data_IF_719771056708
#
_entry.id   IF_719771056708
#
_cell.length_a   1.000
_cell.length_b   1.000
_cell.length_c   1.000
_cell.angle_alpha   90.00
_cell.angle_beta   90.00
_cell.angle_gamma   90.00
#
_symmetry.space_group_name_H-M   'P 1'
#
loop_
_entity.id
_entity.type
_entity.pdbx_description
1 polymer ?
#
# COMPACT_ATOMS: atom_id res chain seq x y z
N UNK A 1 53.11 4.32 -7.33
CA UNK A 1 51.64 3.41 -6.38
C UNK A 1 49.90 4.81 -6.43
N UNK A 2 50.58 5.59 -6.17
CA UNK A 2 49.31 6.98 -6.07
C UNK A 2 48.11 6.52 -7.23
N UNK A 3 48.56 6.40 -8.67
CA UNK A 3 47.79 6.60 -9.72
C UNK A 3 46.78 5.19 -9.73
N UNK A 4 46.65 4.73 -9.24
CA UNK A 4 45.73 3.40 -9.19
C UNK A 4 44.32 3.91 -8.08
N UNK A 5 45.16 4.52 -7.05
CA UNK A 5 43.31 4.83 -6.36
C UNK A 5 42.69 5.97 -6.93
N UNK A 6 42.94 6.67 -7.57
CA UNK A 6 42.71 7.90 -8.15
C UNK A 6 41.57 7.36 -9.36
N UNK A 7 41.90 6.46 -10.03
CA UNK A 7 40.64 5.92 -11.29
C UNK A 7 40.07 5.06 -10.60
N UNK A 8 40.32 4.64 -9.15
CA UNK A 8 38.75 4.08 -8.59
C UNK A 8 37.90 5.21 -8.24
N UNK A 9 38.00 6.30 -7.37
CA UNK A 9 36.93 7.48 -7.13
C UNK A 9 36.63 7.90 -8.56
N UNK A 10 37.60 8.03 -9.52
CA UNK A 10 37.09 8.80 -10.86
C UNK A 10 35.72 7.91 -11.31
N UNK A 11 35.86 6.40 -11.42
CA UNK A 11 35.09 5.64 -11.48
C UNK A 11 33.50 5.59 -11.30
N UNK A 12 33.26 5.43 -9.59
CA UNK A 12 32.24 6.35 -8.79
C UNK A 12 32.05 7.23 -9.14
N UNK A 13 32.22 8.13 -9.74
CA UNK A 13 32.01 9.77 -10.04
C UNK A 13 31.42 9.61 -11.63
N UNK A 14 31.42 8.70 -12.18
CA UNK A 14 31.42 8.57 -13.66
C UNK A 14 30.20 7.64 -13.54
N UNK A 15 29.62 6.55 -12.85
CA UNK A 15 28.55 5.84 -12.51
C UNK A 15 27.71 7.03 -11.63
N UNK A 16 28.41 7.48 -10.75
CA UNK A 16 27.21 8.34 -10.08
C UNK A 16 26.33 9.04 -10.80
N UNK A 17 27.23 10.30 -11.70
CA UNK A 17 26.31 10.36 -13.00
C UNK A 17 24.76 9.85 -14.10
N UNK A 18 25.87 9.08 -14.45
CA UNK A 18 24.87 7.78 -15.35
C UNK A 18 23.82 7.57 -14.39
N UNK A 19 23.95 6.77 -12.96
CA UNK A 19 23.11 6.41 -11.93
C UNK A 19 21.64 7.61 -11.96
N UNK A 20 22.43 8.92 -11.92
CA UNK A 20 21.57 10.05 -11.07
C UNK A 20 20.44 10.40 -12.91
N UNK A 21 21.47 10.11 -13.74
CA UNK A 21 20.71 10.50 -15.33
C UNK A 21 19.71 9.27 -15.37
N UNK A 22 19.85 8.22 -15.08
CA UNK A 22 18.79 6.74 -15.29
C UNK A 22 17.85 7.36 -13.95
N UNK A 23 17.81 7.54 -12.95
CA UNK A 23 17.32 7.39 -11.80
C UNK A 23 15.98 9.26 -11.65
N UNK A 24 16.55 9.92 -12.64
CA UNK A 24 15.88 11.48 -12.92
C UNK A 24 14.60 10.91 -13.52
N UNK A 25 14.29 10.24 -14.43
CA UNK A 25 13.03 10.56 -14.89
C UNK A 25 12.01 9.49 -14.16
N UNK A 26 12.77 8.30 -13.14
CA UNK A 26 11.47 7.69 -12.07
C UNK A 26 11.39 8.47 -10.96
N UNK A 27 12.58 9.45 -10.61
CA UNK A 27 12.20 10.21 -9.70
C UNK A 27 10.94 11.28 -9.86
N UNK A 28 11.54 12.10 -11.16
CA UNK A 28 10.46 13.56 -11.63
C UNK A 28 9.42 12.71 -11.44
N UNK A 29 8.87 11.48 -11.75
CA UNK A 29 7.79 11.28 -11.81
C UNK A 29 6.97 10.70 -10.89
N UNK A 30 7.71 10.15 -9.75
CA UNK A 30 6.94 9.87 -8.23
C UNK A 30 7.19 10.97 -7.50
N UNK A 31 7.76 12.06 -7.79
CA UNK A 31 8.07 13.53 -7.07
C UNK A 31 6.36 13.89 -7.92
N UNK A 32 6.15 13.96 -9.11
CA UNK A 32 4.96 15.00 -9.54
C UNK A 32 3.73 13.71 -9.31
N UNK A 33 3.69 12.24 -9.24
CA UNK A 33 2.49 11.94 -8.98
C UNK A 33 2.21 11.52 -7.60
N UNK A 34 3.31 11.15 -6.88
CA UNK A 34 3.09 10.62 -5.63
C UNK A 34 3.25 11.56 -4.45
N UNK A 35 4.58 12.70 -4.44
CA UNK A 35 4.68 13.35 -3.60
C UNK A 35 4.39 14.55 -3.39
N UNK A 36 3.69 15.11 -4.99
CA UNK A 36 3.23 16.55 -4.96
C UNK A 36 1.76 16.53 -4.34
N UNK A 37 0.59 15.42 -4.72
CA UNK A 37 -0.15 15.73 -4.19
C UNK A 37 -0.42 15.24 -2.77
N UNK A 38 0.29 14.30 -2.70
CA UNK A 38 0.64 13.95 -0.63
C UNK A 38 0.65 15.51 -0.10
N UNK A 39 2.18 16.25 -0.57
CA UNK A 39 2.25 17.50 -0.31
C UNK A 39 0.88 18.60 -0.04
N UNK A 40 0.15 18.22 -1.04
CA UNK A 40 -0.69 19.09 -1.14
C UNK A 40 -2.19 18.65 -0.95
N UNK A 41 -2.06 17.54 -0.25
CA UNK A 41 -3.39 17.01 0.92
C UNK A 41 -3.17 17.42 1.87
N UNK A 42 -1.91 17.51 2.26
CA UNK A 42 -1.13 17.91 3.44
C UNK A 42 -1.13 18.99 4.00
N UNK A 43 -1.12 19.95 3.13
CA UNK A 43 -1.09 21.71 3.14
C UNK A 43 -2.90 21.79 3.24
N UNK A 44 -3.68 21.30 2.48
CA UNK A 44 -5.18 21.04 2.61
C UNK A 44 -5.75 21.04 3.87
N UNK A 45 -5.18 20.00 4.22
CA UNK A 45 -5.90 19.03 5.47
C UNK A 45 -5.73 20.25 6.38
N UNK A 46 -4.98 21.46 6.55
CA UNK A 46 -5.29 22.74 7.97
C UNK A 46 -6.05 23.55 7.21
N UNK A 47 -6.61 23.68 6.10
CA UNK A 47 -7.69 24.67 5.65
C UNK A 47 -8.91 24.29 5.91
N UNK A 48 -10.12 24.78 5.88
CA UNK A 48 -11.33 24.65 5.58
C UNK A 48 -11.76 24.57 4.30
N UNK A 49 -11.93 23.58 3.73
CA UNK A 49 -12.05 23.36 2.48
C UNK A 49 -13.00 22.37 1.81
N UNK A 50 -14.41 23.05 1.41
CA UNK A 50 -15.42 22.05 0.50
C UNK A 50 -15.42 22.17 -0.53
N UNK A 51 -15.17 20.36 -1.07
CA UNK A 51 -15.39 20.08 -2.19
C UNK A 51 -16.37 20.77 -3.34
N UNK A 52 -17.44 21.21 -2.69
CA UNK A 52 -18.57 22.49 -3.66
C UNK A 52 -17.81 23.72 -3.72
N UNK A 53 -16.34 24.31 -2.47
CA UNK A 53 -16.53 25.44 -3.11
C UNK A 53 -14.71 25.51 -2.82
N UNK A 54 -13.77 24.62 -3.73
CA UNK A 54 -12.36 25.06 -3.98
C UNK A 54 -11.92 26.09 -3.43
N UNK A 55 -12.38 27.24 -3.91
CA UNK A 55 -11.91 28.98 -4.22
C UNK A 55 -11.47 29.48 -2.73
N UNK A 56 -11.89 29.47 -1.70
CA UNK A 56 -12.38 29.54 -0.52
C UNK A 56 -11.64 28.64 0.61
N UNK A 57 -9.96 29.03 0.67
CA UNK A 57 -9.34 27.69 1.15
C UNK A 57 -8.84 29.24 2.69
N UNK A 58 -9.68 28.84 3.71
CA UNK A 58 -9.47 29.57 4.65
C UNK A 58 -8.45 28.35 5.45
N UNK A 59 -7.28 29.17 5.65
CA UNK A 59 -6.59 28.49 6.65
C UNK A 59 -6.91 28.57 8.16
N UNK A 60 -7.09 27.54 8.92
CA UNK A 60 -7.99 27.17 10.14
C UNK A 60 -6.82 26.37 11.43
N UNK A 61 -5.63 25.45 11.00
CA UNK A 61 -4.75 25.55 11.47
C UNK A 61 -5.14 23.84 11.91
N UNK A 62 -5.19 23.67 13.18
CA UNK A 62 -5.48 22.33 13.35
C UNK A 62 -6.65 22.07 14.32
N UNK A 63 -7.84 23.03 13.71
CA UNK A 63 -9.13 22.99 14.18
C UNK A 63 -9.61 21.46 13.98
N UNK A 64 -9.35 21.32 12.71
CA UNK A 64 -10.18 20.37 11.70
C UNK A 64 -9.44 19.01 12.43
N UNK A 65 -8.65 18.45 12.69
CA UNK A 65 -8.12 17.73 13.18
C UNK A 65 -8.80 17.72 14.87
N UNK A 66 -8.24 18.89 15.55
CA UNK A 66 -9.41 18.44 17.08
C UNK A 66 -11.15 18.14 16.70
N UNK A 67 -11.68 18.29 15.90
CA UNK A 67 -12.84 18.22 15.52
C UNK A 67 -13.01 16.40 14.75
N UNK A 68 -11.73 16.23 13.72
CA UNK A 68 -12.29 14.63 13.62
C UNK A 68 -11.64 13.97 14.69
N UNK A 69 -10.58 14.15 15.85
CA UNK A 69 -9.90 13.27 16.81
C UNK A 69 -11.20 13.54 18.33
N UNK A 70 -12.08 14.40 18.35
CA UNK A 70 -13.50 14.25 18.77
C UNK A 70 -14.30 13.39 18.27
N UNK A 71 -14.39 13.21 17.28
CA UNK A 71 -15.89 12.84 16.75
C UNK A 71 -15.68 11.29 17.22
N UNK A 72 -17.13 10.54 17.82
CA UNK A 72 -17.12 9.33 18.13
C UNK A 72 -17.11 8.71 17.14
N UNK A 73 -17.46 8.65 15.45
CA UNK A 73 -18.10 7.82 14.72
C UNK A 73 -16.42 7.58 14.21
N UNK A 74 -15.62 9.37 14.04
CA UNK A 74 -14.18 9.13 13.19
C UNK A 74 -13.30 8.02 14.37
N UNK A 75 -13.47 7.89 15.81
CA UNK A 75 -12.85 7.30 16.39
C UNK A 75 -13.52 5.54 16.22
N UNK A 76 -14.68 5.39 16.15
CA UNK A 76 -15.06 4.35 15.67
C UNK A 76 -14.94 3.76 15.10
N UNK A 77 -14.52 4.13 13.68
CA UNK A 77 -13.93 3.91 12.13
C UNK A 77 -12.23 3.21 12.41
N UNK A 78 -11.27 3.99 13.50
CA UNK A 78 -10.53 3.81 13.40
C UNK A 78 -10.61 2.58 13.93
N UNK A 79 -11.02 1.94 14.94
CA UNK A 79 -11.37 1.01 15.50
C UNK A 79 -11.50 -0.14 15.46
N UNK A 80 -12.71 -0.06 14.35
CA UNK A 80 -12.93 -1.32 13.21
C UNK A 80 -11.81 -1.64 12.49
N UNK A 81 -11.42 -0.62 12.07
CA UNK A 81 -10.36 -0.49 10.95
C UNK A 81 -8.91 -1.84 11.52
N UNK A 82 -8.60 -0.87 12.48
CA UNK A 82 -7.55 -1.36 13.45
C UNK A 82 -7.32 -2.92 13.88
N UNK A 83 -8.65 -3.12 14.34
CA UNK A 83 -8.87 -4.60 14.66
C UNK A 83 -9.42 -5.63 13.34
N UNK A 84 -9.67 -4.97 12.11
CA UNK A 84 -9.79 -5.40 11.03
C UNK A 84 -8.16 -5.73 10.10
N UNK A 85 -7.44 -4.71 10.44
CA UNK A 85 -6.26 -4.86 9.77
C UNK A 85 -5.57 -5.94 10.95
N UNK A 86 -5.45 -6.45 11.95
CA UNK A 86 -5.05 -6.96 13.11
C UNK A 86 -5.24 -8.28 12.54
N UNK A 87 -6.33 -8.65 12.80
CA UNK A 87 -6.63 -10.00 12.91
C UNK A 87 -6.30 -10.54 10.97
N UNK A 88 -6.51 -9.53 10.03
CA UNK A 88 -6.63 -10.16 8.82
C UNK A 88 -4.86 -10.26 8.50
N UNK A 89 -4.28 -9.31 9.12
CA UNK A 89 -2.70 -9.39 8.91
C UNK A 89 -2.16 -10.79 9.70
N UNK A 90 -2.45 -10.48 10.59
CA UNK A 90 -2.28 -12.74 11.65
C UNK A 90 -2.56 -13.23 11.14
N UNK A 91 -3.57 -13.75 10.80
CA UNK A 91 -4.45 -14.80 9.96
C UNK A 91 -4.01 -15.04 8.44
N UNK A 92 -3.59 -14.19 8.11
CA UNK A 92 -2.67 -13.86 6.27
C UNK A 92 -0.96 -14.44 7.10
N UNK A 93 -0.77 -14.09 7.98
CA UNK A 93 1.03 -14.33 8.11
C UNK A 93 0.88 -15.63 8.63
N UNK A 94 0.25 -15.85 9.95
CA UNK A 94 0.14 -17.34 10.07
C UNK A 94 -0.16 -18.54 9.08
N UNK A 95 -0.91 -18.55 8.24
CA UNK A 95 -1.70 -19.16 7.31
C UNK A 95 -0.53 -19.11 6.28
N UNK A 96 -0.12 -17.70 5.67
CA UNK A 96 1.00 -17.74 4.80
C UNK A 96 2.85 -18.28 5.08
N UNK A 97 2.72 -17.95 6.50
CA UNK A 97 3.85 -18.77 6.80
C UNK A 97 4.07 -20.76 6.50
N UNK A 98 2.86 -20.98 7.16
CA UNK A 98 2.53 -22.14 7.09
C UNK A 98 2.54 -22.98 5.67
N UNK A 99 1.93 -22.34 4.91
CA UNK A 99 1.73 -22.66 3.83
C UNK A 99 2.93 -22.59 2.92
N UNK A 100 3.91 -21.66 3.38
CA UNK A 100 5.74 -21.19 2.60
C UNK A 100 6.48 -22.23 3.09
N UNK A 101 5.99 -23.19 4.24
CA UNK A 101 6.82 -23.47 5.17
C UNK A 101 6.58 -25.31 3.89
N UNK A 102 5.30 -25.40 4.16
CA UNK A 102 4.83 -26.51 3.27
C UNK A 102 5.25 -26.52 2.03
N UNK A 103 5.25 -25.64 1.12
CA UNK A 103 5.46 -25.28 0.23
C UNK A 103 7.29 -25.66 -0.28
N UNK A 104 8.23 -25.27 0.83
CA UNK A 104 9.64 -25.62 0.91
C UNK A 104 9.84 -27.09 0.15
N UNK A 105 8.85 -28.27 1.17
CA UNK A 105 9.96 -29.58 0.34
C UNK A 105 9.76 -29.73 -0.79
N UNK A 106 10.09 -31.07 -0.80
CA UNK A 106 9.89 -31.47 -2.24
C UNK A 106 8.92 -32.37 -2.66
N UNK A 107 7.84 -32.39 -3.12
CA UNK A 107 6.88 -33.23 -3.08
C UNK A 107 6.15 -32.88 -4.63
N UNK A 108 5.72 -34.47 -5.08
CA UNK A 108 4.95 -34.60 -6.26
C UNK A 108 3.88 -33.43 -6.24
N UNK A 109 3.80 -32.62 -7.13
CA UNK A 109 2.87 -31.46 -7.50
C UNK A 109 3.11 -30.21 -7.27
N UNK A 110 4.04 -30.03 -6.19
CA UNK A 110 4.47 -28.76 -5.64
C UNK A 110 4.68 -27.53 -6.69
N UNK A 111 4.54 -27.60 -8.07
CA UNK A 111 4.54 -26.61 -8.68
C UNK A 111 3.05 -26.14 -9.25
N UNK A 112 2.14 -27.14 -9.28
CA UNK A 112 0.37 -26.78 -9.51
C UNK A 112 0.54 -26.25 -7.98
N UNK A 113 0.65 -26.83 -6.58
CA UNK A 113 0.04 -26.14 -5.84
C UNK A 113 0.75 -24.96 -5.33
N UNK A 114 1.87 -24.19 -6.19
CA UNK A 114 2.11 -23.03 -6.43
C UNK A 114 1.67 -21.95 -6.98
N UNK A 115 1.29 -22.97 -8.29
CA UNK A 115 0.34 -22.24 -8.89
C UNK A 115 -1.64 -21.73 -8.39
N UNK A 116 -1.76 -22.60 -7.86
CA UNK A 116 -3.04 -22.36 -7.19
C UNK A 116 -3.21 -21.35 -6.25
N UNK A 117 -2.09 -21.36 -5.24
CA UNK A 117 -1.89 -20.19 -4.37
C UNK A 117 -1.71 -19.04 -4.58
N UNK A 118 -1.40 -19.06 -5.55
CA UNK A 118 -0.95 -17.43 -6.48
C UNK A 118 -2.67 -16.93 -7.14
N UNK A 119 -3.43 -17.92 -7.42
CA UNK A 119 -4.18 -17.12 -8.26
C UNK A 119 -5.35 -16.16 -7.59
N UNK A 120 -5.50 -16.79 -6.40
CA UNK A 120 -6.29 -15.38 -5.42
C UNK A 120 -5.75 -14.13 -5.19
N UNK A 121 -4.51 -14.25 -5.39
CA UNK A 121 -3.79 -12.64 -5.65
C UNK A 121 -4.14 -12.08 -7.03
N UNK A 122 -4.11 -12.65 -7.78
CA UNK A 122 -4.55 -12.28 -9.22
C UNK A 122 -6.22 -12.05 -9.43
N UNK A 123 -6.59 -12.28 -8.21
CA UNK A 123 -8.75 -11.57 -8.38
C UNK A 123 -8.44 -10.39 -7.76
N UNK A 124 -9.27 -9.59 -8.40
CA UNK A 124 -9.92 -8.23 -7.76
C UNK A 124 -10.84 -8.32 -6.56
N UNK A 125 -10.27 -7.48 -6.15
CA UNK A 125 -11.57 -7.39 -4.77
C UNK A 125 -12.53 -7.13 -4.95
N UNK A 126 -13.13 -6.24 -5.52
CA UNK A 126 -14.66 -6.73 -5.89
C UNK A 126 -15.01 -7.78 -6.13
N UNK A 127 -14.32 -8.50 -7.13
CA UNK A 127 -14.70 -9.92 -7.37
C UNK A 127 -14.64 -11.06 -6.19
N UNK A 128 -13.82 -11.04 -5.66
CA UNK A 128 -13.75 -11.29 -4.21
C UNK A 128 -15.12 -11.37 -2.73
N UNK A 129 -15.03 -9.91 -3.22
CA UNK A 129 -16.49 -9.51 -2.18
C UNK A 129 -17.63 -10.37 -2.59
N UNK A 130 -18.12 -10.46 -4.20
CA UNK A 130 -19.21 -10.88 -4.75
C UNK A 130 -19.45 -11.90 -4.53
N UNK A 131 -18.23 -13.10 -4.55
CA UNK A 131 -17.98 -14.39 -4.44
C UNK A 131 -18.40 -14.47 -2.57
N UNK A 132 -17.75 -13.72 -2.14
CA UNK A 132 -18.16 -14.29 -0.54
C UNK A 132 -19.85 -13.68 -0.26
N UNK A 133 -20.60 -12.78 -0.78
CA UNK A 133 -21.73 -12.35 -0.80
C UNK A 133 -22.87 -13.17 -1.49
N UNK A 134 -22.01 -14.14 -2.41
CA UNK A 134 -22.85 -14.95 -3.46
C UNK A 134 -22.82 -16.50 -2.44
N UNK A 135 -21.61 -16.90 -1.76
CA UNK A 135 -21.17 -18.04 -0.84
C UNK A 135 -22.51 -17.99 0.58
N UNK A 136 -22.17 -16.71 0.91
CA UNK A 136 -23.12 -16.35 2.34
C UNK A 136 -24.97 -16.11 1.93
N UNK A 137 -25.07 -15.93 0.18
CA UNK A 137 -26.42 -15.91 -0.01
C UNK A 137 -27.71 -17.00 0.64
N UNK A 138 -28.83 -16.63 1.31
CA UNK A 138 -29.83 -17.35 1.94
C UNK A 138 -30.39 -18.17 1.44
N UNK A 139 -30.37 -18.50 0.14
CA UNK A 139 -31.33 -19.37 -0.82
C UNK A 139 -30.49 -20.19 -1.92
N UNK A 140 -29.34 -19.21 -2.27
CA UNK A 140 -28.45 -20.54 -3.12
C UNK A 140 -26.97 -20.49 -2.64
N UNK A 141 -26.70 -20.02 -1.38
CA UNK A 141 -25.15 -20.12 -1.68
C UNK A 141 -25.01 -21.03 -0.86
N UNK A 142 -23.61 -21.23 -1.12
CA UNK A 142 -23.20 -22.36 -0.48
C UNK A 142 -22.63 -22.93 0.83
N UNK A 143 -22.98 -21.77 1.48
CA UNK A 143 -22.54 -21.90 2.89
C UNK A 143 -23.75 -21.64 3.91
N UNK A 144 -25.14 -21.16 3.38
CA UNK A 144 -26.11 -21.12 4.16
C UNK A 144 -27.54 -21.64 3.25
#
# INVERSE_FOLDING_TARGET
MKRGIQRFFDFERSDAKLAAVLLTPTLLLVIGVVAYPLIYSFVMSFGDVEFANIKDYDFVGISQYVKTFTDPDFINSIQVSAKFVFFTVLVKLVLGTLIAVMLKENFIGRSMTRALVIIPWATPFVVVGLMWKWMLHSKVGVIN
#
